data_IF_801289214624
#
_entry.id   IF_801289214624
#
_cell.length_a   1.000
_cell.length_b   1.000
_cell.length_c   1.000
_cell.angle_alpha   90.00
_cell.angle_beta   90.00
_cell.angle_gamma   90.00
#
_symmetry.space_group_name_H-M   'P 1'
#
loop_
_entity.id
_entity.type
_entity.pdbx_description
1 polymer ?
#
# COMPACT_ATOMS: atom_id res chain seq x y z
N UNK A 1 5.18 -25.42 -8.30
CA UNK A 1 4.76 -25.52 -9.69
C UNK A 1 3.12 -25.29 -9.94
N UNK A 2 3.18 -23.66 -10.53
CA UNK A 2 2.71 -22.73 -10.48
C UNK A 2 0.78 -23.03 -11.08
N UNK A 3 -0.01 -22.11 -10.62
CA UNK A 3 -1.24 -21.48 -10.78
C UNK A 3 -1.19 -21.52 -12.28
N UNK A 4 0.15 -20.43 -12.53
CA UNK A 4 0.31 -20.08 -14.23
C UNK A 4 0.36 -20.70 -15.02
N UNK A 5 0.93 -21.64 -14.69
CA UNK A 5 0.68 -22.94 -15.72
C UNK A 5 -0.05 -23.47 -15.81
N UNK A 6 -1.18 -23.53 -15.35
CA UNK A 6 -2.94 -24.09 -15.32
C UNK A 6 -3.63 -23.19 -15.99
N UNK A 7 -3.49 -21.52 -15.84
CA UNK A 7 -4.67 -21.27 -16.54
C UNK A 7 -3.94 -20.80 -17.47
N UNK A 8 -3.22 -21.14 -18.92
CA UNK A 8 -2.80 -20.63 -19.96
C UNK A 8 -1.80 -22.19 -20.49
N UNK A 9 -2.12 -22.91 -19.57
CA UNK A 9 -1.20 -24.33 -20.04
C UNK A 9 -2.69 -25.23 -21.17
N UNK A 10 -3.68 -25.02 -21.21
CA UNK A 10 -5.36 -25.38 -22.03
C UNK A 10 -5.44 -24.64 -23.03
N UNK A 11 -4.80 -24.08 -23.97
CA UNK A 11 -5.17 -23.12 -25.42
C UNK A 11 -4.75 -23.94 -26.42
N UNK A 12 -4.40 -24.83 -26.64
CA UNK A 12 -3.64 -25.32 -28.11
C UNK A 12 -4.10 -26.95 -28.06
N UNK A 13 -5.19 -27.17 -28.00
CA UNK A 13 -5.40 -28.79 -28.25
C UNK A 13 -7.16 -29.12 -28.00
N UNK A 14 -7.80 -29.37 -28.61
CA UNK A 14 -9.14 -29.90 -28.08
C UNK A 14 -10.70 -28.75 -28.04
N UNK A 15 -10.61 -28.38 -29.21
CA UNK A 15 -11.91 -27.95 -29.50
C UNK A 15 -12.89 -28.90 -29.52
N UNK A 16 -13.99 -28.45 -28.29
CA UNK A 16 -15.51 -28.78 -28.61
C UNK A 16 -16.15 -29.93 -27.34
N UNK A 17 -14.87 -30.09 -26.22
CA UNK A 17 -15.74 -30.64 -25.08
C UNK A 17 -15.72 -29.72 -24.00
N UNK A 18 -15.45 -28.26 -23.49
CA UNK A 18 -14.80 -27.93 -22.44
C UNK A 18 -15.70 -26.74 -22.13
N UNK A 19 -16.94 -26.29 -22.64
CA UNK A 19 -17.45 -25.20 -22.36
C UNK A 19 -18.22 -24.94 -20.94
N UNK A 20 -18.45 -25.89 -20.79
CA UNK A 20 -19.04 -25.75 -19.32
C UNK A 20 -18.24 -25.56 -17.88
N UNK A 21 -16.96 -25.93 -17.89
CA UNK A 21 -15.77 -26.15 -17.49
C UNK A 21 -14.58 -24.72 -17.56
N UNK A 22 -14.73 -23.59 -17.99
CA UNK A 22 -13.79 -22.62 -18.26
C UNK A 22 -14.90 -21.68 -17.23
N UNK A 23 -14.69 -21.68 -15.74
CA UNK A 23 -14.76 -20.60 -15.03
C UNK A 23 -14.59 -19.12 -15.45
N UNK A 24 -15.90 -18.58 -14.87
CA UNK A 24 -15.61 -17.28 -15.55
C UNK A 24 -14.48 -16.21 -15.25
N UNK A 25 -13.81 -15.78 -16.03
CA UNK A 25 -12.44 -15.65 -15.71
C UNK A 25 -12.40 -14.19 -14.62
N UNK A 26 -13.54 -13.48 -15.02
CA UNK A 26 -14.11 -12.53 -13.55
C UNK A 26 -13.95 -12.95 -12.83
N UNK A 27 -14.86 -14.36 -12.29
CA UNK A 27 -15.14 -14.50 -10.91
C UNK A 27 -13.49 -15.56 -10.67
N UNK A 28 -12.96 -15.97 -11.44
CA UNK A 28 -11.66 -16.48 -10.88
C UNK A 28 -10.76 -15.34 -10.20
N UNK A 29 -10.45 -14.51 -11.35
CA UNK A 29 -10.09 -12.98 -10.89
C UNK A 29 -9.61 -12.53 -9.78
N UNK A 30 -11.26 -12.69 -9.30
CA UNK A 30 -12.15 -12.03 -7.89
C UNK A 30 -11.34 -12.77 -6.47
N UNK A 31 -11.67 -14.18 -6.89
CA UNK A 31 -11.30 -14.81 -6.13
C UNK A 31 -9.71 -14.92 -5.84
N UNK A 32 -8.71 -15.21 -6.69
CA UNK A 32 -7.62 -14.45 -6.66
C UNK A 32 -7.14 -13.44 -5.63
N UNK A 33 -7.71 -12.26 -5.95
CA UNK A 33 -8.06 -11.15 -5.39
C UNK A 33 -8.28 -11.27 -3.88
N UNK A 34 -9.29 -11.96 -3.59
CA UNK A 34 -10.14 -12.29 -2.48
C UNK A 34 -8.59 -12.83 -1.57
N UNK A 35 -7.67 -13.82 -2.23
CA UNK A 35 -7.27 -14.98 -1.51
C UNK A 35 -5.67 -14.05 -1.27
N UNK A 36 -5.43 -13.15 -2.61
CA UNK A 36 -4.24 -11.99 -1.74
C UNK A 36 -4.69 -11.17 -1.06
N UNK A 37 -5.90 -10.92 -0.59
CA UNK A 37 -6.14 -9.70 0.65
C UNK A 37 -5.97 -10.40 1.74
N UNK A 38 -6.47 -11.65 1.61
CA UNK A 38 -6.35 -12.75 2.93
C UNK A 38 -5.03 -12.89 3.03
N UNK A 39 -3.87 -13.37 2.20
CA UNK A 39 -2.58 -13.81 2.73
C UNK A 39 -1.87 -12.08 2.71
N UNK A 40 -2.67 -11.45 2.90
CA UNK A 40 -1.55 -9.57 3.02
C UNK A 40 -2.29 -9.83 4.73
N UNK A 41 -3.67 -9.64 4.76
CA UNK A 41 -3.59 -9.65 6.12
C UNK A 41 -3.08 -10.63 7.21
N UNK A 42 -2.76 -11.68 6.58
CA UNK A 42 -1.98 -12.65 7.49
C UNK A 42 -0.03 -12.32 7.34
N UNK A 43 -0.07 -11.28 6.31
CA UNK A 43 1.68 -11.02 5.74
C UNK A 43 1.89 -9.66 7.02
N UNK A 44 0.59 -9.05 7.67
CA UNK A 44 0.41 -7.95 7.94
C UNK A 44 0.97 -8.12 9.40
N UNK A 45 -0.43 -9.28 9.77
CA UNK A 45 -0.24 -9.73 11.41
C UNK A 45 1.18 -10.18 11.73
N UNK A 46 2.03 -11.33 10.97
CA UNK A 46 3.00 -12.15 11.06
C UNK A 46 4.49 -10.59 11.40
N UNK A 47 4.24 -9.83 10.46
CA UNK A 47 5.53 -8.47 10.38
C UNK A 47 4.59 -7.99 11.58
N UNK A 48 3.90 -7.54 12.18
CA UNK A 48 3.83 -7.23 13.27
C UNK A 48 3.78 -7.68 14.57
N UNK A 49 3.86 -8.85 14.63
CA UNK A 49 4.19 -9.75 15.66
C UNK A 49 5.91 -9.80 15.55
N UNK A 50 6.50 -9.77 14.73
CA UNK A 50 8.40 -9.53 14.33
C UNK A 50 8.44 -8.50 14.87
N UNK A 51 7.76 -7.39 14.15
CA UNK A 51 8.34 -5.86 14.94
C UNK A 51 8.19 -5.85 16.32
N UNK A 52 6.96 -6.55 16.89
CA UNK A 52 7.26 -6.48 18.24
C UNK A 52 7.99 -6.87 19.12
N UNK A 53 8.47 -8.13 18.51
CA UNK A 53 10.20 -9.01 18.90
C UNK A 53 10.98 -7.61 18.91
N UNK A 54 11.62 -7.35 17.61
CA UNK A 54 12.41 -6.20 17.53
C UNK A 54 11.90 -5.49 18.42
N UNK A 55 10.85 -4.70 18.63
CA UNK A 55 11.13 -3.44 19.15
C UNK A 55 11.34 -4.23 20.89
N UNK A 56 11.07 -5.12 21.53
CA UNK A 56 11.54 -6.00 23.36
C UNK A 56 13.44 -6.55 22.73
N UNK A 57 13.65 -6.98 21.60
CA UNK A 57 15.19 -7.02 21.97
C UNK A 57 15.88 -5.77 21.71
N UNK A 58 15.54 -4.73 21.11
CA UNK A 58 15.83 -2.97 21.11
C UNK A 58 15.99 -2.93 22.84
N UNK A 59 14.46 -3.04 23.45
CA UNK A 59 14.54 -2.42 24.45
C UNK A 59 15.54 -3.45 25.90
N UNK A 60 15.65 -4.48 24.94
CA UNK A 60 17.00 -5.74 26.11
C UNK A 60 17.99 -4.82 25.73
N UNK A 61 18.43 -4.36 24.74
CA UNK A 61 19.86 -4.16 24.08
C UNK A 61 20.00 -2.73 25.10
N UNK A 62 19.22 -2.08 25.12
CA UNK A 62 19.59 -0.50 25.55
C UNK A 62 19.50 -0.63 27.19
N UNK A 63 18.68 -1.68 28.03
CA UNK A 63 18.59 -2.11 29.57
C UNK A 63 20.22 -2.68 29.38
N UNK A 64 20.63 -3.71 28.63
CA UNK A 64 21.94 -4.22 29.11
C UNK A 64 23.05 -3.44 28.44
N UNK A 65 23.12 -2.51 27.90
CA UNK A 65 23.93 -1.22 27.76
C UNK A 65 24.12 -0.08 29.25
N UNK A 66 22.79 -0.07 29.46
CA UNK A 66 22.50 1.17 30.43
C UNK A 66 23.09 0.41 31.92
N UNK A 67 22.52 -0.94 32.37
CA UNK A 67 23.69 -1.71 33.43
C UNK A 67 25.30 -1.95 33.40
N UNK A 68 25.79 -2.39 31.97
CA UNK A 68 27.29 -1.97 31.51
C UNK A 68 27.60 -0.02 32.36
N UNK A 69 26.87 0.56 31.93
CA UNK A 69 27.36 1.75 32.51
C UNK A 69 27.44 2.57 33.89
N UNK A 70 25.94 1.55 34.61
CA UNK A 70 25.79 1.77 36.10
C UNK A 70 26.85 0.83 36.95
N UNK A 71 27.18 -0.27 36.23
CA UNK A 71 28.45 -0.81 36.69
C UNK A 71 29.90 -0.23 36.70
N UNK A 72 30.43 0.73 35.56
CA UNK A 72 30.83 1.29 35.67
C UNK A 72 31.19 2.33 36.63
N UNK A 73 29.77 2.93 36.51
CA UNK A 73 29.84 4.40 37.40
C UNK A 73 29.84 3.98 38.94
N UNK A 74 29.69 2.80 39.26
CA UNK A 74 29.50 2.17 40.56
C UNK A 74 31.20 1.94 40.86
N UNK A 75 32.08 1.29 39.97
CA UNK A 75 33.04 1.41 39.99
C UNK A 75 34.25 2.65 40.09
N UNK A 76 33.87 3.19 39.55
CA UNK A 76 34.56 4.88 39.92
C UNK A 76 34.13 5.41 41.02
N UNK A 77 32.69 5.10 41.28
CA UNK A 77 32.15 5.86 42.76
C UNK A 77 33.17 5.30 44.03
N UNK A 78 33.48 3.48 43.79
CA UNK A 78 34.01 3.34 45.11
C UNK A 78 35.12 3.50 44.86
N UNK A 79 36.03 3.49 43.90
CA UNK A 79 37.51 3.87 43.80
C UNK A 79 37.54 5.39 44.07
N UNK A 80 36.64 6.68 44.03
CA UNK A 80 36.57 8.13 44.59
C UNK A 80 36.46 7.60 46.21
N UNK A 81 35.71 7.04 46.78
CA UNK A 81 35.51 6.87 48.33
C UNK A 81 36.74 6.61 48.68
N UNK A 82 37.52 5.19 48.02
CA UNK A 82 38.27 5.15 48.63
C UNK A 82 39.81 6.07 48.78
N UNK A 83 40.06 6.97 47.70
CA UNK A 83 40.67 8.38 47.48
C UNK A 83 40.13 9.54 49.04
N UNK A 84 38.65 9.19 49.12
CA UNK A 84 38.24 10.02 49.99
C UNK A 84 38.42 9.47 51.73
N UNK A 85 39.00 8.51 51.53
CA UNK A 85 39.46 7.85 52.81
C UNK A 85 37.77 7.00 53.72
N UNK A 86 36.59 7.46 52.71
CA UNK A 86 35.56 6.87 52.95
C UNK A 86 34.90 5.03 53.53
N UNK A 87 36.12 3.82 52.75
CA UNK A 87 36.40 2.65 52.94
C UNK A 87 37.92 2.56 52.45
N UNK A 88 38.13 1.74 53.10
CA UNK A 88 39.08 0.62 52.65
C UNK A 88 39.64 0.36 51.58
N UNK A 89 40.71 0.65 50.90
CA UNK A 89 40.84 0.77 50.22
C UNK A 89 41.29 -0.79 49.08
N UNK A 90 41.32 -1.96 49.63
CA UNK A 90 42.13 -3.47 49.76
C UNK A 90 40.12 -3.54 49.30
N UNK A 91 39.07 -3.43 50.33
CA UNK A 91 38.01 -3.50 50.09
C UNK A 91 37.02 -2.65 48.71
N UNK A 92 37.53 -1.29 48.87
CA UNK A 92 37.05 -0.54 47.55
C UNK A 92 37.71 -1.28 45.69
N UNK A 93 38.75 -2.08 45.81
CA UNK A 93 39.90 -2.43 44.75
C UNK A 93 38.58 -3.91 44.50
N UNK A 94 38.32 -4.68 45.70
CA UNK A 94 37.88 -5.72 45.43
C UNK A 94 36.32 -5.67 44.80
N UNK A 95 35.27 -4.69 45.38
CA UNK A 95 34.58 -4.53 45.01
C UNK A 95 34.46 -4.01 43.55
N UNK A 96 35.30 -2.54 43.05
CA UNK A 96 35.24 -2.64 41.70
C UNK A 96 35.46 -3.31 40.81
N UNK A 97 36.67 -4.48 41.27
CA UNK A 97 36.96 -5.33 40.24
C UNK A 97 35.26 -6.16 40.01
N UNK A 98 34.78 -6.53 40.96
CA UNK A 98 33.68 -7.25 41.46
C UNK A 98 32.53 -6.14 39.97
N UNK A 99 32.26 -5.17 40.13
CA UNK A 99 31.48 -4.11 39.55
C UNK A 99 32.28 -4.17 38.22
N UNK A 100 33.29 -4.02 37.69
CA UNK A 100 34.00 -4.11 36.38
C UNK A 100 33.56 -5.86 35.64
N UNK A 101 33.48 -6.63 36.26
CA UNK A 101 33.07 -8.06 35.78
C UNK A 101 31.70 -8.15 35.87
N UNK A 102 31.24 -7.24 36.31
CA UNK A 102 29.50 -7.20 35.96
C UNK A 102 29.36 -6.21 34.74
N UNK A 103 30.11 -5.65 34.70
CA UNK A 103 30.23 -4.57 33.46
C UNK A 103 30.37 -5.48 32.01
N UNK A 104 31.58 -6.10 31.71
CA UNK A 104 31.87 -6.87 31.17
C UNK A 104 30.54 -8.16 30.86
N UNK A 105 30.20 -8.67 32.21
CA UNK A 105 28.79 -9.65 31.29
C UNK A 105 27.78 -9.27 30.66
N UNK A 106 27.41 -7.46 31.52
CA UNK A 106 26.51 -7.09 30.58
C UNK A 106 27.08 -6.70 29.46
N UNK A 107 28.37 -6.20 29.35
CA UNK A 107 28.35 -6.00 27.73
C UNK A 107 28.63 -6.92 26.65
N UNK A 108 29.20 -8.55 27.10
CA UNK A 108 29.05 -9.48 26.34
C UNK A 108 27.66 -9.56 25.91
N UNK A 109 26.38 -9.51 26.90
CA UNK A 109 24.90 -9.53 26.48
C UNK A 109 24.35 -8.29 25.30
N UNK A 110 24.44 -7.51 25.58
CA UNK A 110 24.69 -6.33 24.68
C UNK A 110 25.11 -6.42 23.45
N UNK A 111 26.27 -7.17 23.33
CA UNK A 111 26.44 -7.32 21.93
C UNK A 111 26.23 -8.70 21.41
N UNK A 112 25.87 -9.59 22.09
CA UNK A 112 24.70 -10.99 21.74
C UNK A 112 23.18 -10.40 21.20
N UNK A 113 23.21 -9.19 21.51
CA UNK A 113 21.68 -8.62 21.54
C UNK A 113 21.54 -7.31 20.57
N UNK A 114 22.87 -7.18 20.23
CA UNK A 114 22.89 -6.37 18.95
C UNK A 114 22.95 -6.81 17.50
N UNK A 115 23.86 -8.20 17.80
CA UNK A 115 24.18 -8.98 16.27
C UNK A 115 22.43 -9.63 15.78
N UNK A 116 21.74 -10.09 17.18
CA UNK A 116 20.25 -10.56 16.83
C UNK A 116 19.23 -9.68 16.27
N UNK A 117 19.67 -8.22 17.24
CA UNK A 117 18.78 -7.20 16.59
C UNK A 117 19.01 -6.90 15.29
N UNK A 118 20.30 -7.01 14.48
CA UNK A 118 20.19 -6.29 13.44
C UNK A 118 19.81 -7.44 12.50
N UNK A 119 20.18 -8.68 12.63
CA UNK A 119 19.31 -9.89 12.04
C UNK A 119 17.82 -9.68 11.47
N UNK A 120 17.28 -9.41 12.76
CA UNK A 120 15.74 -9.01 12.73
C UNK A 120 15.61 -7.84 12.27
N UNK A 121 16.41 -6.80 12.25
CA UNK A 121 15.38 -6.00 11.42
C UNK A 121 15.44 -5.72 10.11
N UNK A 122 17.25 -6.35 9.46
CA UNK A 122 16.70 -6.85 8.25
C UNK A 122 15.48 -7.93 7.58
N UNK A 123 15.33 -8.90 8.50
CA UNK A 123 14.34 -9.75 8.44
C UNK A 123 12.95 -8.34 7.78
N UNK A 124 12.56 -7.53 9.56
CA UNK A 124 11.28 -6.80 8.90
C UNK A 124 11.49 -5.85 7.64
N UNK A 125 12.62 -5.11 7.63
CA UNK A 125 12.73 -4.71 6.30
C UNK A 125 12.55 -5.24 5.10
N UNK A 126 13.07 -6.63 5.24
CA UNK A 126 12.43 -7.51 3.72
C UNK A 126 10.77 -7.70 3.74
N UNK A 127 10.16 -8.35 5.03
CA UNK A 127 8.73 -8.14 5.11
C UNK A 127 8.43 -7.16 4.71
N UNK A 128 8.10 -5.95 5.01
CA UNK A 128 7.91 -4.71 4.71
C UNK A 128 7.82 -5.07 2.92
N UNK A 129 8.54 -4.68 2.34
CA UNK A 129 8.71 -4.91 1.38
C UNK A 129 8.05 -5.50 0.25
N UNK A 130 8.11 -6.97 1.32
CA UNK A 130 7.39 -7.98 0.46
C UNK A 130 5.67 -7.41 0.80
N UNK A 131 5.34 -7.19 1.84
CA UNK A 131 4.17 -6.38 1.82
C UNK A 131 3.64 -5.27 0.95
N UNK A 132 4.16 -4.48 0.84
CA UNK A 132 4.19 -3.33 0.34
C UNK A 132 4.07 -3.64 -1.36
N UNK A 133 4.83 -4.96 -1.67
CA UNK A 133 5.08 -5.93 -3.14
C UNK A 133 3.45 -6.52 -3.20
N UNK A 134 3.17 -7.09 -2.26
CA UNK A 134 1.44 -7.48 -2.45
C UNK A 134 0.44 -6.72 -2.45
N UNK A 135 0.62 -5.40 -1.84
CA UNK A 135 -0.42 -4.15 -1.87
C UNK A 135 -0.56 -3.83 -3.52
N UNK A 136 0.90 -3.85 -4.10
CA UNK A 136 0.65 -2.51 -5.29
C UNK A 136 0.30 -4.14 -6.12
N UNK A 137 0.62 -5.37 -6.35
CA UNK A 137 -0.11 -6.34 -6.94
C UNK A 137 -1.72 -6.48 -6.78
N UNK A 138 -2.13 -6.22 -5.72
CA UNK A 138 -3.67 -6.43 -5.29
C UNK A 138 -4.40 -5.20 -6.17
N UNK A 139 -3.81 -4.19 -5.54
CA UNK A 139 -3.99 -2.89 -6.53
C UNK A 139 -4.35 -3.39 -8.43
N UNK A 140 -3.05 -3.60 -8.60
CA UNK A 140 -2.83 -3.43 -10.57
C UNK A 140 -4.26 -4.99 -10.48
N UNK A 141 -4.23 -6.00 -10.22
CA UNK A 141 -5.15 -6.93 -10.06
C UNK A 141 -7.03 -6.68 -10.07
N UNK A 142 -6.82 -5.55 -9.31
CA UNK A 142 -8.44 -4.94 -9.17
C UNK A 142 -8.38 -4.03 -10.11
N UNK A 143 -7.57 -3.31 -10.87
CA UNK A 143 -7.72 -2.38 -11.93
C UNK A 143 -8.34 -3.20 -13.63
N UNK A 144 -7.16 -4.48 -13.39
CA UNK A 144 -7.13 -5.17 -14.24
C UNK A 144 -8.76 -5.82 -14.47
N UNK A 145 -9.55 -6.54 -12.87
CA UNK A 145 -10.27 -6.69 -12.73
C UNK A 145 -11.90 -6.22 -13.65
N UNK A 146 -11.23 -4.54 -13.37
CA UNK A 146 -12.17 -3.40 -13.92
C UNK A 146 -12.54 -3.40 -15.09
N UNK A 147 -11.31 -3.55 -15.85
CA UNK A 147 -11.00 -3.84 -17.49
C UNK A 147 -11.95 -4.96 -17.83
N UNK A 148 -11.47 -6.49 -17.18
CA UNK A 148 -11.88 -7.45 -17.44
C UNK A 148 -13.05 -7.27 -17.18
N UNK A 149 -14.53 -7.28 -15.97
CA UNK A 149 -15.91 -7.10 -16.20
C UNK A 149 -16.25 -5.59 -17.38
N UNK A 150 -15.45 -5.19 -17.74
CA UNK A 150 -16.34 -4.01 -18.56
C UNK A 150 -16.16 -4.84 -20.46
N UNK A 151 -14.60 -5.48 -20.54
CA UNK A 151 -14.71 -6.49 -21.57
C UNK A 151 -15.79 -7.07 -21.71
N UNK A 152 -15.89 -7.78 -20.71
CA UNK A 152 -16.87 -9.22 -20.66
C UNK A 152 -18.14 -8.66 -20.92
N UNK A 153 -18.91 -7.52 -20.27
CA UNK A 153 -20.06 -6.88 -20.71
C UNK A 153 -20.48 -6.24 -21.92
N UNK A 154 -19.06 -6.04 -22.53
CA UNK A 154 -18.88 -5.11 -24.10
C UNK A 154 -19.28 -6.73 -24.93
N UNK A 155 -18.40 -7.81 -24.20
CA UNK A 155 -19.19 -9.19 -25.33
C UNK A 155 -20.00 -10.31 -24.87
N UNK A 156 -20.61 -9.86 -23.47
CA UNK A 156 -21.78 -10.09 -23.68
C UNK A 156 -22.80 -9.74 -24.65
N UNK A 157 -23.11 -8.34 -24.45
CA UNK A 157 -24.16 -7.19 -25.10
C UNK A 157 -23.66 -7.67 -26.78
N UNK A 158 -22.16 -7.90 -26.68
CA UNK A 158 -21.96 -7.94 -28.49
C UNK A 158 -22.74 -9.46 -28.94
N UNK A 159 -22.35 -10.98 -27.71
CA UNK A 159 -22.83 -12.27 -28.14
C UNK A 159 -24.52 -12.25 -29.13
N UNK A 160 -24.92 -11.33 -27.43
CA UNK A 160 -26.59 -11.60 -27.50
C UNK A 160 -27.05 -10.89 -28.28
N UNK A 161 -26.91 -9.53 -28.73
CA UNK A 161 -26.88 -8.93 -29.91
C UNK A 161 -26.54 -9.83 -31.51
N UNK A 162 -26.14 -10.16 -31.74
CA UNK A 162 -25.72 -11.30 -32.65
C UNK A 162 -26.47 -12.71 -32.55
N UNK A 163 -26.70 -12.70 -31.74
CA UNK A 163 -27.65 -13.76 -31.39
C UNK A 163 -28.85 -13.46 -31.90
N UNK A 164 -29.73 -12.40 -31.43
CA UNK A 164 -30.65 -11.97 -31.98
C UNK A 164 -30.68 -11.37 -33.36
N UNK A 165 -29.42 -10.97 -34.10
CA UNK A 165 -29.57 -11.04 -35.66
C UNK A 165 -29.17 -12.07 -36.13
N UNK A 166 -28.85 -13.22 -35.91
CA UNK A 166 -29.06 -14.82 -35.87
C UNK A 166 -30.14 -15.47 -35.93
N UNK A 167 -30.96 -15.56 -35.09
CA UNK A 167 -32.60 -15.54 -34.40
C UNK A 167 -33.25 -14.74 -35.61
N UNK A 168 -32.96 -13.88 -36.45
CA UNK A 168 -33.66 -12.66 -37.53
C UNK A 168 -33.70 -13.62 -38.83
N UNK A 169 -34.11 -14.96 -39.02
CA UNK A 169 -33.96 -15.87 -40.16
C UNK A 169 -35.95 -14.61 -40.89
N UNK A 170 -35.44 -13.92 -41.67
CA UNK A 170 -35.79 -14.10 -43.14
C UNK A 170 -37.46 -13.57 -43.24
N UNK A 171 -37.64 -13.13 -42.46
CA UNK A 171 -39.46 -12.73 -42.65
C UNK A 171 -40.19 -11.58 -42.41
N UNK A 172 -39.25 -10.72 -42.17
CA UNK A 172 -40.07 -9.07 -42.10
C UNK A 172 -38.78 -7.72 -41.63
N UNK A 173 -38.65 -7.00 -43.02
CA UNK A 173 -37.73 -6.06 -42.90
C UNK A 173 -38.44 -4.98 -42.18
N UNK A 174 -39.86 -4.84 -41.78
CA UNK A 174 -40.74 -3.89 -41.16
C UNK A 174 -40.09 -4.33 -39.55
N UNK A 175 -39.95 -5.69 -38.92
CA UNK A 175 -39.33 -5.87 -37.79
C UNK A 175 -37.69 -5.51 -37.76
N UNK A 176 -37.16 -5.29 -38.71
CA UNK A 176 -35.66 -4.65 -38.65
C UNK A 176 -35.57 -3.00 -38.48
N UNK A 177 -36.64 -2.92 -39.11
CA UNK A 177 -36.89 -0.99 -39.08
C UNK A 177 -37.80 -0.34 -37.63
N UNK A 178 -38.71 -1.15 -37.01
CA UNK A 178 -38.90 -0.78 -35.89
C UNK A 178 -37.90 -1.01 -34.72
N UNK A 179 -37.06 -2.13 -34.88
CA UNK A 179 -36.02 -2.65 -34.05
C UNK A 179 -34.81 -1.40 -34.45
N UNK A 180 -34.52 -0.91 -35.11
CA UNK A 180 -33.52 0.22 -35.87
C UNK A 180 -33.96 1.00 -35.16
N UNK A 181 -35.22 1.61 -34.88
CA UNK A 181 -35.73 2.77 -34.21
C UNK A 181 -35.54 2.96 -32.96
N UNK A 182 -36.45 1.71 -31.68
CA UNK A 182 -35.28 1.14 -30.77
C UNK A 182 -34.02 1.18 -30.47
N UNK A 183 -33.19 1.02 -31.80
CA UNK A 183 -31.67 0.91 -31.23
C UNK A 183 -31.01 2.38 -31.75
N UNK A 184 -31.48 3.28 -32.02
CA UNK A 184 -31.68 4.33 -32.50
C UNK A 184 -31.79 5.49 -30.62
N UNK A 185 -33.53 5.44 -30.94
CA UNK A 185 -33.57 5.87 -29.56
C UNK A 185 -32.86 5.10 -28.16
N UNK A 186 -32.56 4.27 -27.95
CA UNK A 186 -31.58 3.59 -26.90
C UNK A 186 -29.67 4.40 -27.15
N UNK A 187 -29.63 4.54 -28.36
CA UNK A 187 -28.35 5.31 -28.47
C UNK A 187 -28.92 6.89 -28.16
N UNK A 188 -29.67 7.53 -28.84
CA UNK A 188 -29.98 8.61 -28.08
C UNK A 188 -30.36 8.74 -26.28
N UNK A 189 -30.77 7.63 -26.04
CA UNK A 189 -30.78 8.03 -24.30
C UNK A 189 -29.61 7.56 -23.81
N UNK A 190 -28.62 6.85 -24.74
CA UNK A 190 -27.31 6.49 -23.85
C UNK A 190 -26.71 7.71 -24.20
N UNK A 191 -26.42 8.26 -25.46
CA UNK A 191 -25.96 9.59 -25.55
C UNK A 191 -26.78 10.86 -24.63
N UNK A 192 -27.83 11.17 -24.50
CA UNK A 192 -28.24 12.16 -23.36
C UNK A 192 -27.82 11.60 -22.34
N UNK A 193 -27.43 10.55 -21.43
CA UNK A 193 -26.80 9.56 -20.42
C UNK A 193 -25.61 9.92 -20.00
N UNK A 194 -24.67 9.91 -20.97
CA UNK A 194 -23.49 10.58 -21.27
C UNK A 194 -23.72 11.57 -21.07
N UNK A 195 -24.28 12.71 -21.86
CA UNK A 195 -24.62 14.35 -21.52
C UNK A 195 -24.84 14.46 -19.75
N UNK A 196 -25.73 14.38 -19.57
CA UNK A 196 -25.84 14.23 -18.21
C UNK A 196 -24.63 13.28 -16.77
N UNK A 197 -24.13 12.27 -17.43
CA UNK A 197 -22.68 12.31 -16.18
C UNK A 197 -21.75 13.03 -16.92
N UNK A 198 -21.43 13.75 -18.30
CA UNK A 198 -20.36 14.32 -17.93
C UNK A 198 -21.21 16.29 -17.18
N UNK A 199 -22.27 16.60 -17.44
CA UNK A 199 -22.67 17.15 -16.23
C UNK A 199 -22.89 17.15 -14.71
N UNK A 200 -22.93 15.77 -14.63
CA UNK A 200 -23.13 14.75 -13.11
C UNK A 200 -20.92 15.34 -13.04
N UNK A 201 -19.64 15.51 -13.25
CA UNK A 201 -18.54 15.61 -13.28
C UNK A 201 -18.38 17.35 -13.05
N UNK A 202 -19.47 18.20 -12.80
CA UNK A 202 -18.42 19.34 -12.33
C UNK A 202 -18.72 18.77 -10.79
N UNK A 203 -17.39 18.69 -10.55
CA UNK A 203 -17.03 18.50 -9.14
C UNK A 203 -17.48 19.79 -7.78
N UNK A 204 -17.79 19.72 -7.04
CA UNK A 204 -17.47 20.82 -6.19
C UNK A 204 -16.61 22.01 -6.12
N UNK A 205 -15.23 21.18 -6.53
CA UNK A 205 -14.10 22.12 -6.89
C UNK A 205 -14.47 23.29 -8.04
N UNK A 206 -15.14 22.36 -9.26
CA UNK A 206 -15.63 23.29 -10.38
C UNK A 206 -16.35 23.94 -10.11
N UNK A 207 -17.59 24.08 -9.11
CA UNK A 207 -18.21 24.84 -8.78
C UNK A 207 -17.61 26.56 -7.89
N UNK A 208 -16.44 26.19 -7.18
CA UNK A 208 -15.99 26.52 -6.65
C UNK A 208 -14.98 27.72 -7.38
N UNK A 209 -14.36 26.96 -8.63
CA UNK A 209 -13.46 27.57 -9.51
C UNK A 209 -14.03 28.72 -10.56
N UNK A 210 -15.38 28.61 -10.68
CA UNK A 210 -16.58 29.05 -11.35
C UNK A 210 -17.02 30.00 -10.06
N UNK A 211 -17.39 29.99 -9.19
CA UNK A 211 -17.84 31.39 -8.32
C UNK A 211 -16.41 32.16 -7.94
N UNK A 212 -15.29 31.63 -8.02
CA UNK A 212 -14.14 32.43 -7.94
C UNK A 212 -13.86 33.58 -9.20
N UNK A 213 -14.24 32.82 -10.23
CA UNK A 213 -13.75 33.35 -11.91
C UNK A 213 -14.73 34.23 -12.43
N UNK A 214 -15.97 34.49 -11.59
CA UNK A 214 -17.00 35.63 -11.52
C UNK A 214 -16.64 36.49 -12.98
N UNK A 215 -17.32 36.57 -14.09
CA UNK A 215 -17.64 37.07 -15.51
C UNK A 215 -16.57 38.83 -15.55
N UNK A 216 -15.26 38.52 -15.54
CA UNK A 216 -14.49 39.83 -15.26
C UNK A 216 -13.09 38.94 -16.01
N UNK A 217 -12.81 39.42 -17.39
CA UNK A 217 -11.55 38.53 -18.03
C UNK A 217 -10.13 39.54 -17.26
N UNK A 218 -9.10 38.34 -17.28
CA UNK A 218 -7.98 38.56 -18.44
C UNK A 218 -6.54 39.23 -17.57
N UNK A 219 -7.34 39.77 -16.36
CA UNK A 219 -6.31 40.58 -15.57
C UNK A 219 -5.94 40.50 -14.16
N UNK A 220 -6.05 39.53 -13.23
CA UNK A 220 -5.89 39.09 -11.98
C UNK A 220 -4.56 38.15 -11.85
N UNK A 221 -4.49 37.20 -12.67
CA UNK A 221 -3.29 36.55 -12.74
C UNK A 221 -2.11 37.19 -12.75
N UNK A 222 -1.66 38.21 -13.36
CA UNK A 222 -0.45 38.94 -13.20
C UNK A 222 -0.62 39.70 -11.83
N UNK A 223 -1.44 40.78 -11.21
CA UNK A 223 -1.74 41.29 -10.18
C UNK A 223 -1.55 40.69 -8.97
N UNK A 224 -2.34 39.01 -8.94
CA UNK A 224 -2.42 38.02 -7.78
C UNK A 224 -0.36 37.87 -7.54
N UNK A 225 0.22 37.32 -8.48
CA UNK A 225 1.38 36.37 -9.00
C UNK A 225 2.49 38.01 -8.55
N UNK A 226 2.02 39.03 -8.86
CA UNK A 226 2.94 40.33 -8.12
C UNK A 226 2.76 40.49 -6.88
N UNK A 227 1.16 40.41 -5.97
CA UNK A 227 1.41 40.57 -4.81
C UNK A 227 1.76 39.37 -3.78
N UNK A 228 2.35 38.27 -4.56
CA UNK A 228 2.64 37.23 -3.66
C UNK A 228 4.30 37.55 -4.00
N UNK A 229 4.75 37.76 -5.10
CA UNK A 229 6.26 38.26 -5.05
C UNK A 229 6.33 39.48 -4.17
N UNK A 230 5.85 40.19 -3.84
CA UNK A 230 5.79 41.85 -2.95
C UNK A 230 6.38 40.89 -1.30
N UNK A 231 5.10 39.72 -1.40
CA UNK A 231 4.90 39.14 0.19
C UNK A 231 6.20 38.69 0.29
N UNK A 232 6.67 37.77 -0.58
CA UNK A 232 7.90 37.14 -0.71
C UNK A 232 8.93 37.88 -0.11
N UNK A 233 9.25 39.04 -0.67
CA UNK A 233 10.13 40.05 -0.52
C UNK A 233 10.64 40.67 0.55
N UNK A 234 8.75 40.56 0.89
CA UNK A 234 9.01 41.66 2.59
C UNK A 234 9.41 40.80 3.63
N UNK A 235 8.92 39.72 3.84
CA UNK A 235 9.16 38.42 4.30
C UNK A 235 10.85 38.14 4.73
N UNK A 236 11.68 38.60 3.79
CA UNK A 236 13.12 38.21 4.03
C UNK A 236 14.02 39.35 4.64
N UNK A 237 13.17 40.20 5.11
CA UNK A 237 14.22 41.62 5.49
C UNK A 237 13.89 41.80 6.70
N UNK A 238 13.20 40.98 7.51
CA UNK A 238 13.68 40.70 9.03
C UNK A 238 13.75 39.21 9.50
N UNK A 239 15.17 39.15 9.43
CA UNK A 239 16.35 38.15 10.31
C UNK A 239 17.73 38.65 10.21
#
# INVERSE_FOLDING_TARGET
MSLFKRIFGVASAEANAAIDKMEDPVKMTEQGIRDLKKDLDSSLKSLAEVKAVTIRSRKELEEAKALAKDYEGKAILLIGKAESGQIDAADADRLASQALTKKEQAMQRATTNQKLLQTQEVNVAKMEQNVQRLKTQISTWENELKTLKARAKVSEASSKLNKQLANIDSSSTMGMLERMKEKVDQQEALAESYGEMADMTTSVDDEIDKALLGDGGASSQSDALMALKAKLASGKKEE
#
